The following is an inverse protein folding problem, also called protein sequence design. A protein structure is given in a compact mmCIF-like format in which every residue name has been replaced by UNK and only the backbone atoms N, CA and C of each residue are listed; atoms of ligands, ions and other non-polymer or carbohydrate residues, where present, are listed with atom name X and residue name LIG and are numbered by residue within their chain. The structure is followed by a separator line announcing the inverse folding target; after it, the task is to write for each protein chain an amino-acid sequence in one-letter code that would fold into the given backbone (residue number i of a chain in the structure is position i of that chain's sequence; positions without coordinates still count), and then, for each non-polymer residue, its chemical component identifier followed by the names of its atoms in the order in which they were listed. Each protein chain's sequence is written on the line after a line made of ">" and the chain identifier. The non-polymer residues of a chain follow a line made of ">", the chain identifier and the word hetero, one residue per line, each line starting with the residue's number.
data_IF_435025047362
#
_entry.id   IF_435025047362
#
_cell.length_a   1.000
_cell.length_b   1.000
_cell.length_c   1.000
_cell.angle_alpha   90.00
_cell.angle_beta   90.00
_cell.angle_gamma   90.00
#
_symmetry.space_group_name_H-M   'P 1'
#
loop_
_entity.id
_entity.type
_entity.pdbx_description
1 polymer ?
#
# COMPACT_ATOMS: atom_id res chain seq x y z
N UNK A 1 7.27 -6.97 6.06
CA UNK A 1 6.47 -6.94 4.84
C UNK A 1 8.05 -7.11 3.34
N UNK A 2 7.76 -8.45 3.33
CA UNK A 2 8.41 -8.53 1.81
C UNK A 2 7.47 -8.13 0.48
N UNK A 3 7.82 -6.80 -0.17
CA UNK A 3 6.91 -6.89 -1.94
C UNK A 3 7.35 -7.89 -2.12
N UNK A 4 6.62 -8.41 -3.22
CA UNK A 4 6.71 -9.58 -3.97
C UNK A 4 7.78 -8.91 -5.05
N UNK A 5 8.53 -9.73 -5.49
CA UNK A 5 10.03 -9.60 -6.35
C UNK A 5 9.54 -9.92 -7.65
N UNK A 6 8.50 -8.46 -8.29
CA UNK A 6 7.88 -8.49 -9.58
C UNK A 6 9.27 -8.35 -10.61
N UNK A 7 9.48 -9.47 -10.97
CA UNK A 7 10.15 -9.74 -12.07
C UNK A 7 9.69 -9.14 -13.82
N UNK A 8 9.59 -8.01 -13.38
CA UNK A 8 9.12 -7.72 -15.05
C UNK A 8 10.43 -6.38 -15.05
N UNK A 9 10.80 -6.68 -16.71
CA UNK A 9 11.63 -5.86 -16.99
C UNK A 9 11.56 -4.44 -16.71
N UNK A 10 12.16 -3.58 -15.97
CA UNK A 10 12.77 -2.78 -15.75
C UNK A 10 11.71 -1.94 -14.50
N UNK A 11 12.13 -2.85 -13.51
CA UNK A 11 12.52 -2.13 -12.49
C UNK A 11 13.89 -1.70 -11.39
N UNK A 12 13.84 -0.78 -11.54
CA UNK A 12 15.14 -0.48 -10.71
C UNK A 12 14.95 -0.16 -9.41
N UNK A 13 15.46 -0.75 -8.29
CA UNK A 13 15.29 -0.71 -6.99
C UNK A 13 16.55 -0.75 -6.58
N UNK A 14 16.76 0.92 -5.63
CA UNK A 14 18.02 0.65 -4.94
C UNK A 14 17.41 0.84 -3.30
N UNK A 15 17.87 -0.42 -2.73
CA UNK A 15 17.59 0.06 -1.28
C UNK A 15 18.85 0.04 0.18
N UNK A 16 18.85 0.72 0.97
CA UNK A 16 19.98 0.85 1.88
C UNK A 16 18.87 0.74 3.37
N UNK A 17 19.39 -0.55 3.56
CA UNK A 17 19.31 -0.51 5.14
C UNK A 17 19.73 -0.65 6.10
N UNK A 18 19.96 -0.01 7.23
CA UNK A 18 20.65 0.49 8.62
C UNK A 18 20.15 -0.75 10.01
N UNK A 19 20.09 -1.90 10.59
CA UNK A 19 19.59 -2.24 11.71
C UNK A 19 21.18 -1.71 12.84
N UNK A 20 20.60 -0.98 14.25
CA UNK A 20 20.97 -0.66 14.95
C UNK A 20 20.52 -1.30 16.41
N UNK A 21 21.27 -2.42 17.11
CA UNK A 21 20.46 -2.94 18.15
C UNK A 21 20.91 -1.78 19.26
N UNK A 22 20.01 -1.41 20.08
CA UNK A 22 19.96 -1.09 20.99
C UNK A 22 20.10 -1.62 22.24
N UNK A 23 19.44 -2.89 22.26
CA UNK A 23 19.89 -3.57 23.27
C UNK A 23 19.41 -5.15 22.74
N UNK A 24 19.19 -6.52 23.41
CA UNK A 24 19.52 -7.60 23.64
C UNK A 24 17.66 -7.71 22.64
N UNK A 25 17.33 -7.13 22.87
CA UNK A 25 15.49 -7.04 22.74
C UNK A 25 14.72 -6.04 21.50
N UNK A 26 15.44 -4.92 21.07
CA UNK A 26 15.53 -3.56 20.49
C UNK A 26 16.00 -3.43 20.22
N UNK A 27 15.35 -3.03 18.25
CA UNK A 27 16.58 -2.42 17.36
C UNK A 27 15.46 -1.12 16.49
N UNK A 28 16.81 -0.49 16.57
CA UNK A 28 16.72 0.72 15.53
C UNK A 28 17.06 0.17 14.26
N UNK A 29 15.83 0.71 12.81
CA UNK A 29 16.06 0.49 11.39
C UNK A 29 16.08 1.99 10.78
N UNK A 30 16.94 2.05 9.88
CA UNK A 30 16.82 3.33 8.91
C UNK A 30 16.90 2.85 7.82
N UNK A 31 15.84 3.08 7.17
CA UNK A 31 15.41 2.70 5.82
C UNK A 31 15.38 3.91 5.01
N UNK A 32 16.15 3.35 3.45
CA UNK A 32 15.69 4.44 2.60
C UNK A 32 15.91 3.64 1.30
N UNK A 33 15.15 3.63 0.18
CA UNK A 33 14.36 3.03 -0.81
C UNK A 33 14.53 4.12 -2.23
N UNK A 34 14.94 4.28 -3.20
CA UNK A 34 14.18 4.81 -4.70
C UNK A 34 13.98 3.99 -5.46
N UNK A 35 12.99 4.14 -6.48
CA UNK A 35 12.62 3.24 -7.28
C UNK A 35 12.51 3.04 -8.84
N UNK A 36 12.58 2.81 -9.74
CA UNK A 36 12.12 3.47 -10.65
C UNK A 36 11.14 2.22 -11.47
N UNK A 37 10.06 2.11 -11.89
CA UNK A 37 8.70 1.74 -12.15
C UNK A 37 8.73 2.00 -13.83
N UNK A 38 9.31 1.55 -14.59
CA UNK A 38 8.73 1.56 -15.84
C UNK A 38 8.19 1.37 -16.83
N UNK A 39 6.23 1.33 -17.36
CA UNK A 39 6.07 1.00 -18.12
C UNK A 39 5.80 0.99 -19.19
N UNK A 40 6.93 -0.50 -20.40
CA UNK A 40 6.77 -0.71 -21.30
C UNK A 40 7.74 0.09 -22.89
N UNK A 41 8.88 0.79 -22.80
CA UNK A 41 9.45 1.01 -23.88
C UNK A 41 9.47 2.67 -23.93
N UNK A 42 8.75 3.19 -22.92
CA UNK A 42 8.88 4.90 -22.82
C UNK A 42 9.35 5.39 -21.65
N UNK A 43 10.37 5.78 -21.56
CA UNK A 43 10.65 6.13 -20.54
C UNK A 43 10.17 7.56 -19.57
N UNK A 44 9.12 8.36 -20.47
CA UNK A 44 8.45 9.59 -20.22
C UNK A 44 7.34 9.29 -19.32
N UNK A 45 6.85 7.59 -19.29
CA UNK A 45 5.70 7.00 -18.71
C UNK A 45 6.24 6.72 -17.22
N UNK A 46 7.29 6.99 -16.58
CA UNK A 46 8.28 6.25 -16.45
C UNK A 46 7.17 6.65 -14.04
N UNK A 47 7.32 5.37 -13.40
CA UNK A 47 6.76 5.67 -11.70
C UNK A 47 8.11 6.10 -10.92
N UNK A 48 8.56 7.34 -10.54
CA UNK A 48 9.82 7.27 -9.90
C UNK A 48 9.04 7.25 -8.15
N UNK A 49 9.86 6.81 -7.05
CA UNK A 49 9.67 7.21 -5.73
C UNK A 49 10.79 7.10 -5.10
N UNK A 50 10.73 7.80 -3.88
CA UNK A 50 11.37 7.87 -3.03
C UNK A 50 10.88 7.52 -1.77
N UNK A 51 11.06 6.66 -0.50
CA UNK A 51 10.89 6.19 0.93
C UNK A 51 12.34 6.44 1.63
N UNK A 52 11.80 7.34 2.90
CA UNK A 52 12.70 7.57 3.60
C UNK A 52 11.92 6.96 5.36
N UNK A 53 12.94 6.05 5.90
CA UNK A 53 12.13 5.78 7.33
C UNK A 53 12.77 5.24 8.12
N UNK A 54 12.20 5.59 9.76
CA UNK A 54 13.01 5.02 10.69
C UNK A 54 12.02 4.22 10.90
N UNK A 55 12.60 2.99 11.92
CA UNK A 55 11.87 1.95 12.74
C UNK A 55 11.95 1.49 13.77
N UNK A 56 11.49 1.21 14.88
CA UNK A 56 11.80 0.37 16.12
C UNK A 56 10.94 -0.48 16.18
N UNK A 57 11.29 -1.72 16.03
CA UNK A 57 11.72 -2.99 16.55
C UNK A 57 11.57 -3.91 18.07
N UNK A 58 10.58 -4.22 18.29
CA UNK A 58 10.78 -4.64 20.01
C UNK A 58 10.35 -6.51 20.17
N UNK A 59 11.53 -7.46 20.51
CA UNK A 59 10.72 -8.64 20.54
C UNK A 59 10.97 -9.07 22.21
N UNK A 60 9.97 -9.45 22.86
CA UNK A 60 9.22 -9.86 23.96
C UNK A 60 8.75 -10.86 23.48
N UNK A 61 9.67 -12.38 23.76
CA UNK A 61 8.84 -13.61 23.30
C UNK A 61 7.76 -14.03 24.21
N UNK A 62 6.60 -14.33 23.54
CA UNK A 62 6.29 -14.92 22.56
C UNK A 62 5.90 -13.22 21.85
N UNK A 63 6.30 -12.18 21.71
CA UNK A 63 5.74 -10.90 21.43
C UNK A 63 6.60 -10.10 20.35
N UNK A 64 6.46 -10.05 18.99
CA UNK A 64 7.06 -8.82 18.57
C UNK A 64 6.12 -8.04 18.31
N UNK A 65 6.91 -6.48 18.46
CA UNK A 65 6.25 -5.22 18.27
C UNK A 65 7.02 -4.07 17.43
N UNK A 66 6.53 -3.86 16.18
CA UNK A 66 7.30 -2.72 15.15
C UNK A 66 6.54 -1.12 15.31
N UNK A 67 7.18 -0.01 14.87
CA UNK A 67 6.51 1.21 14.81
C UNK A 67 7.72 1.63 13.57
N UNK A 68 7.24 2.09 12.46
CA UNK A 68 7.70 2.75 11.64
C UNK A 68 7.15 3.68 10.95
N UNK A 69 7.98 4.85 10.90
CA UNK A 69 7.65 6.49 10.48
C UNK A 69 8.32 6.60 9.32
N UNK A 70 7.64 7.50 8.30
CA UNK A 70 8.27 6.97 7.52
C UNK A 70 7.80 8.60 6.20
N UNK A 71 8.29 9.28 5.20
CA UNK A 71 8.06 9.80 4.44
C UNK A 71 8.71 8.79 2.78
N UNK A 72 7.35 9.12 2.62
CA UNK A 72 7.47 8.67 0.65
C UNK A 72 7.25 9.46 -0.48
N UNK A 73 7.97 9.96 -1.26
CA UNK A 73 7.81 11.01 -2.43
C UNK A 73 7.42 9.95 -3.69
N UNK A 74 6.70 10.29 -4.42
CA UNK A 74 6.42 10.18 -5.35
C UNK A 74 6.53 11.34 -6.66
N UNK A 75 7.21 11.17 -8.17
CA UNK A 75 7.13 12.13 -9.23
C UNK A 75 5.93 12.12 -10.35
N UNK A 76 5.06 13.28 -10.26
CA UNK A 76 4.12 13.05 -11.20
C UNK A 76 2.83 11.92 -11.00
N UNK A 77 3.05 11.68 -9.65
CA UNK A 77 1.78 10.67 -9.25
C UNK A 77 1.37 10.80 -7.85
N UNK A 78 0.40 10.18 -7.14
CA UNK A 78 -0.14 10.52 -5.95
C UNK A 78 -0.85 9.20 -5.63
N UNK A 79 -0.67 8.59 -3.96
CA UNK A 79 -0.67 7.15 -4.30
C UNK A 79 -0.82 6.18 -5.21
N UNK A 80 -0.17 5.86 -5.85
CA UNK A 80 0.24 5.47 -7.23
C UNK A 80 -0.54 5.56 -8.21
N UNK A 81 -1.38 7.04 -8.45
CA UNK A 81 -2.29 7.29 -9.50
C UNK A 81 -1.63 8.33 -10.13
N UNK A 82 -1.63 8.20 -11.70
CA UNK A 82 -0.67 9.59 -12.55
C UNK A 82 -1.09 10.56 -12.18
N UNK A 83 -0.61 11.87 -12.06
CA UNK A 83 -1.44 13.08 -12.48
C UNK A 83 -0.68 13.30 -13.69
N UNK A 84 -1.95 13.82 -14.66
CA UNK A 84 -1.82 13.70 -16.00
C UNK A 84 -2.68 15.63 -16.62
N UNK A 85 -2.62 16.30 -17.65
CA UNK A 85 -3.23 17.00 -18.31
C UNK A 85 -3.32 18.25 -16.96
N UNK A 86 -4.22 18.86 -16.89
CA UNK A 86 -4.71 20.32 -15.93
C UNK A 86 -4.07 19.81 -14.31
N UNK A 87 -4.09 18.27 -14.10
CA UNK A 87 -3.31 17.67 -12.73
C UNK A 87 -2.15 17.69 -12.60
N UNK A 88 -1.38 18.54 -13.57
CA UNK A 88 0.28 18.07 -13.78
C UNK A 88 0.63 18.75 -12.25
N UNK A 89 1.47 18.02 -11.46
CA UNK A 89 2.29 18.14 -10.15
C UNK A 89 3.03 19.13 -10.25
N UNK A 90 3.55 20.61 -9.42
CA UNK A 90 4.26 21.54 -9.54
C UNK A 90 5.99 21.01 -8.63
N UNK A 91 5.76 19.86 -8.04
CA UNK A 91 6.51 19.44 -7.17
C UNK A 91 6.10 17.93 -6.70
N UNK A 92 7.19 16.82 -6.65
CA UNK A 92 6.77 15.73 -5.95
C UNK A 92 5.77 15.24 -5.22
N UNK A 93 4.50 14.48 -5.16
CA UNK A 93 4.00 14.72 -4.13
C UNK A 93 4.33 14.02 -2.57
N UNK A 94 4.02 14.23 -1.72
CA UNK A 94 4.56 13.64 -0.18
C UNK A 94 3.71 13.34 0.72
N UNK A 95 3.87 11.83 0.82
CA UNK A 95 3.61 10.97 1.82
C UNK A 95 4.06 11.02 2.78
N UNK A 96 3.64 11.20 4.06
CA UNK A 96 4.03 11.17 5.16
C UNK A 96 3.01 9.81 6.34
N UNK A 97 3.33 9.13 6.57
CA UNK A 97 3.19 7.86 7.16
C UNK A 97 3.65 7.37 8.42
N UNK A 98 2.94 6.74 9.69
CA UNK A 98 3.11 5.11 10.59
C UNK A 98 2.49 4.33 10.52
N UNK A 99 3.58 3.42 10.52
CA UNK A 99 2.96 1.84 10.66
C UNK A 99 3.12 1.40 12.09
N UNK A 100 2.25 0.75 12.30
CA UNK A 100 2.33 -0.07 13.05
C UNK A 100 1.86 -1.92 13.43
N UNK A 101 2.56 -2.73 13.73
CA UNK A 101 2.74 -4.19 13.88
C UNK A 101 2.25 -4.95 15.03
N UNK A 102 2.32 -5.63 14.93
CA UNK A 102 2.42 -6.39 16.21
C UNK A 102 2.03 -8.41 15.74
N UNK A 103 3.02 -9.11 15.90
CA UNK A 103 3.01 -10.47 15.96
C UNK A 103 3.46 -11.10 16.72
N UNK A 104 2.49 -12.31 17.78
CA UNK A 104 2.79 -13.38 17.97
C UNK A 104 2.71 -14.41 17.79
N UNK A 105 3.55 -15.50 18.77
CA UNK A 105 4.21 -17.25 18.12
C UNK A 105 3.80 -17.56 19.51
N UNK A 106 3.04 -18.81 19.40
CA UNK A 106 2.59 -19.45 19.93
C UNK A 106 2.14 -21.11 20.20
N UNK A 107 3.74 -21.80 20.22
CA UNK A 107 3.37 -23.04 19.94
C UNK A 107 3.62 -22.63 18.28
N UNK A 108 2.76 -23.64 17.11
CA UNK A 108 2.50 -23.83 15.91
C UNK A 108 1.74 -22.82 15.26
N UNK A 109 0.87 -21.88 16.70
CA UNK A 109 0.51 -20.58 15.87
C UNK A 109 0.94 -19.36 15.28
N UNK A 110 0.77 -18.42 15.13
CA UNK A 110 1.12 -17.26 14.61
C UNK A 110 -0.06 -16.03 14.40
N UNK A 111 -0.41 -15.13 15.42
CA UNK A 111 -1.37 -14.35 14.83
C UNK A 111 -0.47 -13.03 14.65
N UNK A 112 -0.99 -12.50 13.69
CA UNK A 112 -0.49 -10.97 13.29
C UNK A 112 -1.48 -9.66 13.23
N UNK A 113 -1.15 -8.54 13.43
CA UNK A 113 -1.60 -7.38 12.88
C UNK A 113 -1.16 -6.40 12.78
N UNK A 114 -1.60 -5.28 11.71
CA UNK A 114 -0.60 -4.46 11.56
C UNK A 114 -1.95 -3.04 11.06
N UNK A 115 -1.05 -1.83 11.03
CA UNK A 115 -2.52 -0.51 10.58
C UNK A 115 -1.09 0.36 10.11
N UNK A 116 -1.58 0.92 9.16
CA UNK A 116 -0.94 1.81 8.55
C UNK A 116 -1.82 3.10 8.71
N UNK A 117 -1.12 4.63 8.62
CA UNK A 117 -1.74 5.58 8.61
C UNK A 117 -0.87 6.64 7.56
N UNK A 118 -1.66 7.47 6.80
CA UNK A 118 -0.71 8.05 5.84
C UNK A 118 -1.14 9.63 5.39
N UNK A 119 -0.69 10.49 5.49
CA UNK A 119 -1.02 11.93 5.04
C UNK A 119 -0.79 12.47 3.63
N UNK A 120 -0.82 12.21 2.46
CA UNK A 120 -0.31 12.52 1.38
C UNK A 120 -0.83 14.00 1.10
N UNK A 121 0.34 15.15 0.41
CA UNK A 121 0.17 16.34 0.23
C UNK A 121 0.70 16.83 -1.25
N UNK A 122 -0.37 17.05 -1.94
CA UNK A 122 -0.29 17.18 -3.66
C UNK A 122 -0.29 18.55 -3.81
N UNK A 123 0.56 19.39 -4.60
CA UNK A 123 1.11 20.75 -5.30
C UNK A 123 0.75 20.64 -6.61
N UNK A 124 -0.31 21.46 -7.34
CA UNK A 124 -0.48 21.31 -8.65
C UNK A 124 -0.01 22.81 -9.35
N UNK A 125 0.07 22.29 -10.76
CA UNK A 125 1.14 23.44 -11.31
C UNK A 125 0.07 24.69 -11.65
N UNK A 126 -0.56 24.01 -12.34
CA UNK A 126 -1.58 24.79 -12.17
C UNK A 126 -2.85 25.75 -11.05
N UNK A 127 -2.64 26.35 -9.69
CA UNK A 127 -2.98 26.86 -8.85
C UNK A 127 -4.20 27.65 -9.07
N UNK A 128 -4.16 28.30 -10.31
CA UNK A 128 -5.23 28.98 -10.62
C UNK A 128 -6.78 27.86 -11.37
N UNK A 129 -6.52 26.73 -11.49
CA UNK A 129 -7.26 25.52 -12.20
C UNK A 129 -7.98 24.57 -10.84
N UNK A 130 -6.62 24.24 -10.37
CA UNK A 130 -6.66 23.47 -8.94
C UNK A 130 -6.05 23.78 -7.71
N UNK A 131 -6.38 23.66 -6.77
CA UNK A 131 -6.35 23.95 -5.35
C UNK A 131 -5.31 22.77 -5.02
N UNK A 132 -4.13 22.65 -4.23
CA UNK A 132 -3.54 22.32 -3.33
C UNK A 132 -4.18 21.43 -2.65
N UNK A 133 -3.85 19.93 -2.97
CA UNK A 133 -5.00 18.75 -1.78
C UNK A 133 -4.06 18.15 -0.29
N UNK A 134 -4.79 17.78 -0.10
CA UNK A 134 -4.37 16.91 1.28
C UNK A 134 -5.27 15.42 1.24
N UNK A 135 -4.89 14.07 1.16
CA UNK A 135 -5.28 13.40 1.37
C UNK A 135 -4.85 13.05 2.83
N UNK A 136 -5.68 12.07 3.51
CA UNK A 136 -5.78 11.07 4.41
C UNK A 136 -6.29 9.69 4.33
N UNK A 137 -5.41 8.56 4.55
CA UNK A 137 -5.92 7.37 3.81
C UNK A 137 -5.21 5.96 5.40
N UNK A 138 -5.63 4.89 5.02
CA UNK A 138 -5.37 4.05 6.16
C UNK A 138 -5.65 2.79 5.64
N UNK A 139 -4.73 2.11 6.28
CA UNK A 139 -4.93 0.16 5.60
C UNK A 139 -4.58 -0.55 7.37
N UNK A 140 -5.38 -1.83 7.04
CA UNK A 140 -5.05 -2.40 8.17
C UNK A 140 -4.91 -3.85 7.98
N UNK A 141 -4.36 -4.66 8.25
CA UNK A 141 -4.62 -6.14 8.08
C UNK A 141 -4.03 -6.44 9.51
N UNK A 142 -5.13 -7.87 9.51
CA UNK A 142 -5.13 -9.14 10.56
C UNK A 142 -4.56 -10.35 9.71
N UNK A 143 -4.06 -11.47 10.27
CA UNK A 143 -3.67 -12.96 10.34
C UNK A 143 -3.73 -13.46 11.27
N UNK A 144 -4.14 -14.92 11.01
CA UNK A 144 -4.06 -16.29 11.98
C UNK A 144 -3.50 -17.23 11.19
N UNK A 145 -2.05 -17.72 11.36
CA UNK A 145 -1.50 -19.03 10.71
C UNK A 145 -1.29 -20.30 11.60
N UNK A 146 -1.30 -21.18 11.58
CA UNK A 146 -1.32 -22.46 12.07
C UNK A 146 -0.47 -23.14 11.49
N UNK A 147 1.10 -24.01 11.48
CA UNK A 147 2.25 -24.67 11.18
C UNK A 147 1.58 -26.11 11.48
N UNK A 148 1.80 -27.47 10.92
CA UNK A 148 1.40 -28.23 11.03
C UNK A 148 0.28 -28.62 11.09
N UNK A 149 -1.02 -28.01 10.42
CA UNK A 149 -2.22 -27.65 10.64
C UNK A 149 -3.17 -29.30 10.37
N UNK A 150 -2.54 -29.68 8.72
CA UNK A 150 -3.19 -30.84 8.39
C UNK A 150 -1.95 -32.26 8.39
N UNK A 151 -0.72 -31.47 7.48
CA UNK A 151 0.34 -32.37 7.44
C UNK A 151 1.44 -31.66 8.33
N UNK A 152 2.72 -32.31 8.73
CA UNK A 152 3.63 -32.35 8.93
C UNK A 152 4.82 -31.46 7.98
N UNK A 153 4.76 -29.80 8.27
CA UNK A 153 5.89 -29.08 7.63
C UNK A 153 4.44 -28.00 6.59
N UNK A 154 3.21 -28.15 6.82
CA UNK A 154 2.30 -27.86 6.08
C UNK A 154 2.12 -25.97 7.23
N UNK A 155 1.36 -25.51 6.29
CA UNK A 155 0.77 -24.10 7.13
C UNK A 155 -0.25 -23.45 6.27
N UNK A 156 -1.36 -23.53 7.29
CA UNK A 156 -2.77 -22.53 7.32
C UNK A 156 -2.84 -21.58 7.65
N UNK A 157 -3.64 -20.48 6.70
CA UNK A 157 -3.38 -19.02 7.58
C UNK A 157 -4.95 -18.55 6.77
N UNK A 158 -5.71 -17.60 7.47
CA UNK A 158 -6.35 -16.93 7.60
C UNK A 158 -6.22 -15.29 7.52
N UNK A 159 -6.60 -14.70 6.55
CA UNK A 159 -6.07 -13.36 6.82
C UNK A 159 -7.28 -12.26 6.32
N UNK A 160 -7.43 -11.22 6.73
CA UNK A 160 -8.42 -10.41 7.08
C UNK A 160 -7.65 -9.35 6.59
N UNK A 161 -7.87 -7.79 5.34
CA UNK A 161 -7.35 -7.06 4.91
C UNK A 161 -8.44 -6.05 4.37
N UNK A 162 -7.94 -4.43 5.06
CA UNK A 162 -8.52 -3.47 4.42
C UNK A 162 -7.33 -2.71 3.41
N UNK A 163 -7.31 -2.67 2.21
CA UNK A 163 -6.65 -2.05 1.64
C UNK A 163 -6.13 -0.59 2.07
N UNK A 164 -4.99 0.15 1.71
CA UNK A 164 -4.93 1.54 1.51
C UNK A 164 -5.80 2.10 0.65
N UNK A 165 -6.56 3.28 1.36
CA UNK A 165 -8.06 3.78 0.83
C UNK A 165 -8.16 5.42 1.56
N UNK A 166 -8.33 5.86 0.86
CA UNK A 166 -8.50 7.87 0.74
C UNK A 166 -9.46 7.77 2.07
N UNK A 167 -9.82 8.26 3.08
CA UNK A 167 -10.85 8.61 3.99
C UNK A 167 -11.25 9.69 4.30
N UNK A 168 -10.23 10.58 3.64
CA UNK A 168 -10.73 12.14 4.00
C UNK A 168 -9.63 12.50 2.97
N UNK A 169 -10.01 13.79 1.77
CA UNK A 169 -9.62 14.69 1.25
C UNK A 169 -10.86 15.28 0.64
N UNK A 170 -10.47 16.75 -0.21
CA UNK A 170 -11.49 17.01 -0.76
C UNK A 170 -10.19 18.38 -1.97
N UNK A 171 -10.77 17.96 -3.12
CA UNK A 171 -9.96 18.95 -4.26
C UNK A 171 -11.29 19.74 -4.96
N UNK A 172 -10.56 21.37 -4.80
CA UNK A 172 -11.56 22.46 -5.85
C UNK A 172 -10.59 22.75 -7.27
N UNK A 173 -11.77 22.24 -7.96
CA UNK A 173 -11.66 22.68 -9.05
C UNK A 173 -12.27 24.12 -9.59
N UNK A 174 -11.45 25.04 -10.67
CA UNK A 174 -11.70 26.70 -10.97
C UNK A 174 -12.19 25.91 -12.27
N UNK A 175 -13.30 26.73 -12.52
CA UNK A 175 -13.60 26.55 -13.92
C UNK A 175 -14.21 27.38 -14.53
N UNK A 176 -14.52 27.88 -15.32
CA UNK A 176 -14.79 29.15 -16.34
C UNK A 176 -15.80 28.93 -16.94
N UNK A 177 -17.51 29.17 -16.66
CA UNK A 177 -18.75 28.59 -17.18
C UNK A 177 -19.39 29.91 -17.33
N UNK A 178 -19.03 29.94 -19.16
CA UNK A 178 -19.18 31.02 -19.97
C UNK A 178 -19.10 32.74 -19.81
N UNK A 179 -19.39 33.58 -20.41
CA UNK A 179 -19.41 35.17 -20.16
C UNK A 179 -20.64 35.53 -19.77
N UNK A 180 -20.74 36.49 -19.02
CA UNK A 180 -22.11 37.21 -19.06
C UNK A 180 -21.83 38.45 -19.81
N UNK A 181 -23.21 39.61 -19.74
CA UNK A 181 -23.37 40.29 -20.79
C UNK A 181 -22.49 41.67 -20.92
N UNK A 182 -21.54 41.30 -19.50
CA UNK A 182 -20.93 42.15 -19.26
C UNK A 182 -19.17 42.09 -18.86
N UNK A 183 -19.12 41.01 -20.08
CA UNK A 183 -17.50 40.65 -19.87
C UNK A 183 -17.20 40.48 -18.86
N UNK A 184 -17.65 39.58 -17.75
CA UNK A 184 -17.36 39.18 -16.72
C UNK A 184 -17.34 37.67 -16.26
N UNK A 185 -16.20 37.10 -15.92
CA UNK A 185 -15.95 35.76 -16.23
C UNK A 185 -16.94 34.87 -14.85
N UNK A 186 -17.97 33.96 -15.50
CA UNK A 186 -18.41 32.86 -14.14
C UNK A 186 -17.31 32.07 -13.78
N UNK A 187 -16.84 32.68 -12.56
CA UNK A 187 -16.23 31.27 -12.33
C UNK A 187 -17.45 29.81 -11.42
N UNK A 188 -17.18 28.83 -11.15
CA UNK A 188 -17.43 27.90 -10.76
C UNK A 188 -16.57 27.07 -10.11
N UNK A 189 -16.75 26.77 -9.06
CA UNK A 189 -15.56 26.00 -7.89
C UNK A 189 -16.75 24.53 -8.22
N UNK A 190 -15.67 23.71 -7.93
CA UNK A 190 -16.61 22.16 -8.15
C UNK A 190 -15.57 21.67 -7.04
N UNK A 191 -16.39 21.29 -5.94
CA UNK A 191 -14.96 20.48 -5.18
C UNK A 191 -15.42 18.84 -4.91
N UNK A 192 -15.00 18.53 -5.43
CA UNK A 192 -14.39 16.48 -5.33
C UNK A 192 -14.46 15.81 -4.30
N UNK A 193 -14.55 14.88 -3.82
CA UNK A 193 -14.47 14.40 -2.31
C UNK A 193 -13.69 13.14 -2.83
N UNK A 194 -12.09 12.45 -2.02
CA UNK A 194 -11.83 11.58 -2.59
C UNK A 194 -11.89 10.52 -1.61
N UNK A 195 -12.84 10.66 -0.36
CA UNK A 195 -12.79 9.52 0.58
C UNK A 195 -13.64 8.75 0.30
N UNK A 196 -13.77 7.39 0.05
CA UNK A 196 -14.09 6.04 -0.23
C UNK A 196 -15.28 5.77 0.44
N UNK A 197 -16.46 5.68 -0.26
CA UNK A 197 -17.69 5.62 0.62
C UNK A 197 -17.76 4.55 1.35
N UNK A 198 -17.15 3.16 0.65
CA UNK A 198 -17.07 2.20 0.82
C UNK A 198 -15.75 1.52 0.62
N UNK A 199 -15.11 0.74 1.90
CA UNK A 199 -13.97 0.20 1.76
C UNK A 199 -13.88 -1.04 1.46
N UNK A 200 -12.84 -1.36 0.21
CA UNK A 200 -12.71 -2.70 -0.14
C UNK A 200 -11.98 -3.49 1.25
N UNK A 201 -12.68 -4.86 1.15
CA UNK A 201 -12.35 -5.81 2.57
C UNK A 201 -12.07 -7.07 1.54
N UNK A 202 -11.55 -7.69 2.19
CA UNK A 202 -10.47 -8.84 1.80
C UNK A 202 -10.63 -10.08 2.87
N UNK A 203 -11.30 -11.09 2.85
CA UNK A 203 -10.85 -12.18 3.77
C UNK A 203 -10.10 -12.98 3.03
N UNK A 204 -9.02 -13.52 3.40
CA UNK A 204 -8.57 -14.77 2.30
C UNK A 204 -8.23 -15.80 3.30
N UNK A 205 -8.10 -17.42 2.66
CA UNK A 205 -7.41 -18.20 2.93
C UNK A 205 -6.23 -19.02 2.28
N UNK A 206 -5.42 -19.06 3.12
CA UNK A 206 -4.15 -19.67 1.83
C UNK A 206 -3.56 -21.57 2.70
N UNK A 207 -3.46 -22.26 2.28
CA UNK A 207 -2.53 -23.24 2.67
C UNK A 207 -1.85 -23.58 1.63
N UNK A 208 -0.54 -24.01 2.24
CA UNK A 208 0.27 -24.55 1.89
C UNK A 208 1.28 -26.01 2.32
N UNK A 209 1.95 -26.80 1.58
CA UNK A 209 2.22 -28.25 1.78
C UNK A 209 3.48 -28.04 0.90
N UNK A 210 4.63 -28.55 2.03
CA UNK A 210 5.57 -29.17 0.99
C UNK A 210 5.88 -31.10 0.52
N UNK A 211 5.22 -31.32 -0.47
CA UNK A 211 5.01 -32.64 -0.78
C UNK A 211 6.43 -33.38 -0.56
N UNK A 212 7.46 -32.86 -0.97
CA UNK A 212 9.09 -32.99 -0.92
C UNK A 212 10.00 -32.08 -0.62
N UNK A 213 11.45 -32.26 -0.89
CA UNK A 213 12.28 -30.91 -1.28
C UNK A 213 12.62 -30.30 -2.40
N UNK A 214 11.46 -31.12 -3.52
CA UNK A 214 11.57 -30.58 -4.75
C UNK A 214 9.67 -29.78 -4.73
N UNK A 215 9.47 -30.40 -3.82
CA UNK A 215 7.70 -29.79 -4.74
C UNK A 215 6.76 -29.35 -3.42
N UNK A 216 6.25 -28.21 -3.27
CA UNK A 216 5.40 -27.52 -3.25
C UNK A 216 3.88 -27.29 -3.53
N UNK A 217 2.50 -27.51 -3.02
CA UNK A 217 1.85 -27.33 -3.40
C UNK A 217 0.91 -25.84 -1.93
N UNK A 218 0.03 -24.90 -3.37
CA UNK A 218 -0.85 -24.10 -2.09
C UNK A 218 -1.96 -23.98 -2.87
N UNK A 219 -3.04 -23.81 -2.15
CA UNK A 219 -4.08 -23.55 -2.69
C UNK A 219 -4.28 -22.17 -1.76
N UNK A 220 -5.27 -20.99 -2.58
CA UNK A 220 -5.52 -20.25 -1.48
C UNK A 220 -7.45 -19.53 -2.63
N UNK A 221 -8.17 -19.17 -1.08
CA UNK A 221 -9.65 -18.79 -1.87
C UNK A 221 -9.53 -17.62 -1.09
N UNK A 222 -10.40 -16.28 -1.94
CA UNK A 222 -10.85 -15.01 -1.02
C UNK A 222 -11.44 -14.70 -1.40
N UNK A 223 -12.40 -13.97 -0.54
CA UNK A 223 -14.15 -13.10 -0.94
C UNK A 223 -13.78 -11.97 -0.59
N UNK A 224 -14.00 -11.19 -1.78
CA UNK A 224 -13.73 -9.28 -1.73
C UNK A 224 -14.96 -8.89 -1.28
N UNK A 225 -15.16 -7.68 -0.32
CA UNK A 225 -16.37 -7.28 -0.19
C UNK A 225 -16.09 -5.52 -0.67
N UNK A 226 -17.07 -4.86 -1.98
CA UNK A 226 -17.02 -3.57 -1.77
C UNK A 226 -15.07 -3.84 -2.88
N UNK A 227 -15.42 -4.37 -3.68
CA UNK A 227 -14.30 -4.50 -4.31
C UNK A 227 -14.05 -3.32 -5.42
N UNK A 228 -12.74 -2.78 -5.09
CA UNK A 228 -12.27 -1.78 -6.11
C UNK A 228 -12.62 -0.27 -5.39
N UNK A 229 -13.36 -0.63 -3.88
CA UNK A 229 -14.41 0.39 -2.83
C UNK A 229 -15.18 0.70 -4.01
N UNK A 230 -15.97 -0.02 -4.40
CA UNK A 230 -17.53 0.48 -4.77
C UNK A 230 -18.35 -0.49 -4.25
N UNK A 231 -19.24 0.17 -3.74
CA UNK A 231 -20.48 -0.42 -2.85
C UNK A 231 -21.42 -1.38 -3.53
N UNK A 232 -21.27 -2.36 -2.69
CA UNK A 232 -22.25 -3.78 -3.03
C UNK A 232 -21.06 -4.46 -3.90
N UNK A 233 -20.26 -4.12 -4.79
CA UNK A 233 -19.05 -5.17 -5.32
C UNK A 233 -18.10 -6.25 -4.79
N UNK A 234 -18.45 -7.36 -5.28
CA UNK A 234 -18.49 -8.83 -4.81
C UNK A 234 -17.51 -9.47 -5.56
N UNK A 235 -16.29 -9.83 -5.32
CA UNK A 235 -15.73 -10.90 -6.03
C UNK A 235 -15.29 -12.25 -4.86
N UNK A 236 -14.75 -13.63 -5.74
CA UNK A 236 -14.30 -14.40 -5.05
C UNK A 236 -13.80 -14.95 -6.18
N UNK A 237 -12.20 -14.91 -5.63
CA UNK A 237 -11.27 -15.96 -6.50
C UNK A 237 -10.92 -17.11 -5.45
N UNK A 238 -10.61 -18.31 -6.57
CA UNK A 238 -9.74 -19.13 -6.16
C UNK A 238 -8.85 -19.85 -6.95
N UNK A 239 -7.58 -20.08 -6.21
CA UNK A 239 -5.67 -20.46 -6.66
C UNK A 239 -5.85 -21.44 -6.35
N UNK A 240 -5.38 -22.21 -7.04
CA UNK A 240 -4.10 -23.49 -6.83
C UNK A 240 -2.81 -23.70 -7.69
N UNK A 241 -1.37 -24.42 -7.00
CA UNK A 241 -0.98 -24.42 -7.66
C UNK A 241 0.38 -25.19 -7.72
N UNK A 242 0.67 -25.92 -8.57
CA UNK A 242 2.38 -26.82 -7.52
C UNK A 242 3.54 -25.72 -7.97
N UNK A 243 4.43 -26.02 -7.23
CA UNK A 243 5.58 -25.10 -7.52
C UNK A 243 7.20 -26.55 -7.24
N UNK A 244 7.51 -26.51 -8.56
CA UNK A 244 8.60 -27.46 -8.29
C UNK A 244 9.86 -26.87 -8.86
N UNK A 245 10.85 -27.22 -7.99
CA UNK A 245 12.46 -26.78 -8.21
C UNK A 245 13.06 -28.19 -8.49
N UNK A 246 13.93 -28.04 -10.10
CA UNK A 246 14.86 -29.33 -10.31
C UNK A 246 16.20 -28.83 -9.84
#
# INVERSE_FOLDING_TARGET
>A
MIWPKITSRGIDLIRADIAIPLDDRVMLGIHSSTGLLSWANNHTNAYRFIDNAASLIAHYDPLTTGIRVGQFSEDNHFLGSRADGGYILKKPSQSNYIHASITSRYANWTAAASATALRTRTYFNYSHFVDDMTLKSNSYHFSLSRGDAMLAGDKLSVSYQMPLAVTKGQMTQHSIKGYTSSDRHRNIDETFDFAVKSRHQTLQLDYHAALNQHATIFASASRHRNWGNQEGQKNTMLFTGLNVTF
#
